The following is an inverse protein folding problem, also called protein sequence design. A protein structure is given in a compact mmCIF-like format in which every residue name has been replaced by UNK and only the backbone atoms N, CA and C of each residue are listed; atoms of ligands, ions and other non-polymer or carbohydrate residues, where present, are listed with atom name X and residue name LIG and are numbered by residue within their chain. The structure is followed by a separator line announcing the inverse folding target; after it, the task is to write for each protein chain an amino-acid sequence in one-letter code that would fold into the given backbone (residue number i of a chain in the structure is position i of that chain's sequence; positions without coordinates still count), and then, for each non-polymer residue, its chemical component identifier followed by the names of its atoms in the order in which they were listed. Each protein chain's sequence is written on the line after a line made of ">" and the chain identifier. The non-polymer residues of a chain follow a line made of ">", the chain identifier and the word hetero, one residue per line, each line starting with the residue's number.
data_IF_620084819054
#
_entry.id   IF_620084819054
#
_cell.length_a   1.000
_cell.length_b   1.000
_cell.length_c   1.000
_cell.angle_alpha   90.00
_cell.angle_beta   90.00
_cell.angle_gamma   90.00
#
_symmetry.space_group_name_H-M   'P 1'
#
loop_
_entity.id
_entity.type
_entity.pdbx_description
1 polymer ?
#
# COMPACT_ATOMS: atom_id res chain seq x y z
N UNK A 1 -0.19 30.98 23.15
CA UNK A 1 -0.65 30.67 21.56
C UNK A 1 -0.87 29.21 22.50
N UNK A 2 -2.32 28.81 22.31
CA UNK A 2 -2.66 27.29 22.78
C UNK A 2 -2.63 26.38 21.52
N UNK A 3 -1.62 25.74 21.48
CA UNK A 3 -1.62 24.83 20.43
C UNK A 3 -2.82 24.31 19.89
N UNK A 4 -3.44 24.59 18.83
CA UNK A 4 -4.69 23.99 18.53
C UNK A 4 -4.57 22.08 18.22
N UNK A 5 -5.31 21.80 19.22
CA UNK A 5 -5.46 20.22 18.94
C UNK A 5 -5.83 19.95 17.66
N UNK A 6 -4.55 19.02 16.66
CA UNK A 6 -4.79 18.91 15.07
C UNK A 6 -5.64 17.42 15.29
N UNK A 7 -6.93 17.29 15.02
CA UNK A 7 -7.23 16.04 14.38
C UNK A 7 -6.68 15.34 12.92
N UNK A 8 -6.13 14.20 13.52
CA UNK A 8 -5.89 13.90 12.32
C UNK A 8 -6.68 12.86 11.54
N UNK A 9 -7.05 12.48 10.32
CA UNK A 9 -7.89 11.49 9.61
C UNK A 9 -7.36 10.59 8.87
N UNK A 10 -6.87 9.66 9.16
CA UNK A 10 -6.52 8.86 8.18
C UNK A 10 -7.41 8.12 7.26
N UNK A 11 -7.01 8.07 5.97
CA UNK A 11 -7.75 7.09 5.52
C UNK A 11 -7.31 6.21 4.41
N UNK A 12 -8.23 5.48 3.99
CA UNK A 12 -7.38 4.71 2.66
C UNK A 12 -8.68 4.29 1.75
N UNK A 13 -8.46 5.20 0.71
CA UNK A 13 -9.20 5.12 -0.65
C UNK A 13 -9.03 4.21 -2.01
N UNK A 14 -9.93 3.13 -2.35
CA UNK A 14 -9.61 2.21 -2.99
C UNK A 14 -10.26 2.89 -4.01
N UNK A 15 -8.97 2.79 -5.38
CA UNK A 15 -9.41 2.51 -7.10
C UNK A 15 -9.38 1.48 -7.81
N UNK A 16 -10.46 1.27 -8.01
CA UNK A 16 -10.58 -0.52 -8.74
C UNK A 16 -9.88 -0.45 -10.46
N UNK A 17 -10.23 0.79 -10.83
CA UNK A 17 -9.87 0.82 -12.39
C UNK A 17 -8.37 1.29 -12.40
N UNK A 18 -8.15 1.89 -11.39
CA UNK A 18 -6.58 2.45 -11.99
C UNK A 18 -5.34 1.50 -12.52
N UNK A 19 -4.93 1.71 -13.35
CA UNK A 19 -3.74 0.66 -13.79
C UNK A 19 -2.54 1.27 -13.29
N UNK A 20 -2.17 0.31 -12.07
CA UNK A 20 -0.60 0.11 -11.49
C UNK A 20 0.01 0.36 -12.47
N UNK A 21 0.03 -0.16 -13.96
CA UNK A 21 1.51 -0.12 -14.61
C UNK A 21 1.81 1.20 -14.39
N UNK A 22 1.34 2.14 -15.22
CA UNK A 22 1.51 3.57 -14.87
C UNK A 22 2.00 4.13 -13.59
N UNK A 23 1.87 4.15 -12.46
CA UNK A 23 2.74 4.68 -11.66
C UNK A 23 4.02 4.39 -11.33
N UNK A 24 4.40 3.22 -11.96
CA UNK A 24 6.06 3.44 -12.63
C UNK A 24 6.45 4.39 -13.10
N UNK A 25 5.94 5.28 -13.72
CA UNK A 25 6.27 6.67 -14.40
C UNK A 25 5.87 7.45 -13.19
N UNK A 26 7.35 8.22 -12.68
CA UNK A 26 7.14 9.21 -11.70
C UNK A 26 5.92 10.99 -12.01
N UNK A 27 5.95 10.69 -13.41
CA UNK A 27 5.37 12.45 -13.63
C UNK A 27 3.68 11.85 -13.24
N UNK A 28 3.47 11.04 -13.77
CA UNK A 28 2.20 10.19 -13.97
C UNK A 28 1.75 10.11 -12.32
N UNK A 29 2.44 9.55 -11.72
CA UNK A 29 2.41 9.10 -10.16
C UNK A 29 2.06 10.97 -9.20
N UNK A 30 3.22 12.11 -9.56
CA UNK A 30 2.59 13.08 -9.23
C UNK A 30 1.99 13.82 -9.45
N UNK A 31 1.42 13.38 -10.92
CA UNK A 31 -0.36 14.22 -11.04
C UNK A 31 -0.88 13.79 -10.51
N UNK A 32 -0.92 12.35 -10.50
CA UNK A 32 -2.15 12.11 -9.50
C UNK A 32 -2.07 12.22 -8.40
N UNK A 33 -0.95 12.02 -7.45
CA UNK A 33 -0.64 12.62 -6.63
C UNK A 33 -1.35 14.10 -5.67
N UNK A 34 -0.90 15.06 -7.03
CA UNK A 34 -1.36 16.71 -6.98
C UNK A 34 -2.54 16.32 -6.63
N UNK A 35 -3.55 15.82 -7.74
CA UNK A 35 -5.28 15.75 -7.66
C UNK A 35 -5.75 15.62 -6.55
N UNK A 36 -5.03 14.20 -6.65
CA UNK A 36 -5.70 13.39 -5.27
C UNK A 36 -5.63 14.19 -4.07
N UNK A 37 -4.51 15.24 -3.90
CA UNK A 37 -4.38 15.53 -2.53
C UNK A 37 -5.25 16.70 -2.29
N UNK A 38 -5.34 17.48 -4.13
CA UNK A 38 -6.05 18.88 -3.95
C UNK A 38 -7.73 18.33 -3.68
N UNK A 39 -8.26 17.14 -4.11
CA UNK A 39 -9.27 17.01 -4.02
C UNK A 39 -9.98 16.44 -2.77
N UNK A 40 -8.91 15.75 -1.40
CA UNK A 40 -8.99 15.27 -0.73
C UNK A 40 -9.20 16.94 0.18
N UNK A 41 -8.24 17.82 -0.21
CA UNK A 41 -8.04 18.92 0.58
C UNK A 41 -9.25 19.70 0.43
N UNK A 42 -9.95 20.24 -0.68
CA UNK A 42 -11.70 20.92 -1.22
C UNK A 42 -12.57 19.94 -0.51
N UNK A 43 -12.38 18.66 -0.06
CA UNK A 43 -13.51 18.15 0.61
C UNK A 43 -13.49 18.24 2.15
N UNK A 44 -12.47 18.18 2.55
CA UNK A 44 -11.76 17.92 4.05
C UNK A 44 -12.14 20.24 4.45
N UNK A 45 -12.08 20.68 3.87
CA UNK A 45 -11.84 22.56 3.69
C UNK A 45 -10.82 22.74 4.37
N UNK A 46 -9.62 22.16 4.16
CA UNK A 46 -8.00 22.24 4.40
C UNK A 46 -6.80 22.27 3.85
N UNK A 47 -5.92 22.73 4.00
CA UNK A 47 -4.92 23.32 2.26
C UNK A 47 -4.04 21.78 1.83
N UNK A 48 -4.07 21.98 0.92
CA UNK A 48 -3.20 20.49 0.03
C UNK A 48 -2.19 20.14 0.82
N UNK A 49 -1.20 21.07 1.77
CA UNK A 49 -0.30 20.29 2.62
C UNK A 49 -0.52 19.99 3.69
N UNK A 50 -1.93 19.43 4.03
CA UNK A 50 -1.74 18.97 5.83
C UNK A 50 -2.66 17.57 4.63
N UNK A 51 -2.52 16.81 3.29
CA UNK A 51 -2.84 15.80 2.82
C UNK A 51 -1.62 14.99 2.68
N UNK A 52 -1.06 14.13 3.47
CA UNK A 52 0.04 13.37 3.11
C UNK A 52 -0.57 12.24 2.74
N UNK A 53 0.12 11.25 1.38
CA UNK A 53 -0.03 10.45 1.10
C UNK A 53 1.31 9.25 1.47
N UNK A 54 0.95 8.28 2.08
CA UNK A 54 1.86 7.38 2.69
C UNK A 54 1.97 6.29 1.69
N UNK A 55 1.34 5.13 0.84
CA UNK A 55 2.01 4.59 0.07
C UNK A 55 0.81 4.24 -1.22
N UNK A 56 1.15 3.21 -2.29
CA UNK A 56 0.25 2.64 -2.99
C UNK A 56 0.54 1.42 -2.90
N UNK A 57 -0.77 0.26 -3.09
CA UNK A 57 -0.52 -0.90 -3.23
C UNK A 57 -0.79 -1.69 -4.85
N UNK A 58 0.14 -2.62 -5.31
CA UNK A 58 -0.49 -3.37 -6.69
C UNK A 58 -1.99 -3.60 -6.47
N UNK A 59 -2.29 -3.44 -7.69
CA UNK A 59 -4.04 -4.20 -7.52
C UNK A 59 -4.86 -3.11 -7.94
N UNK A 60 -5.68 -3.19 -7.43
CA UNK A 60 -6.39 -1.62 -6.87
C UNK A 60 -6.00 -0.58 -6.18
N UNK A 61 -5.61 0.81 -6.67
CA UNK A 61 -4.43 1.52 -5.94
C UNK A 61 -5.04 2.06 -4.77
N UNK A 62 -4.71 1.35 -3.65
CA UNK A 62 -5.13 2.01 -2.68
C UNK A 62 -4.14 3.08 -1.86
N UNK A 63 -4.68 3.67 -2.32
CA UNK A 63 -4.15 5.61 -1.23
C UNK A 63 -4.03 5.65 0.23
N UNK A 64 -3.41 5.32 0.88
CA UNK A 64 -3.25 5.41 2.75
C UNK A 64 -2.87 6.88 2.61
N UNK A 65 -3.63 7.95 3.40
CA UNK A 65 -3.41 8.78 3.24
C UNK A 65 -3.60 9.60 5.47
N UNK A 66 -2.92 10.32 5.65
CA UNK A 66 -3.31 11.01 6.58
C UNK A 66 -3.78 12.85 6.50
N UNK A 67 -4.63 13.22 6.76
CA UNK A 67 -4.84 14.80 6.40
C UNK A 67 -5.16 15.19 8.23
N UNK A 68 -4.64 16.28 7.94
CA UNK A 68 -4.57 17.62 9.48
C UNK A 68 -5.57 18.21 9.04
N UNK A 69 -6.41 18.54 10.07
CA UNK A 69 -7.40 19.44 10.08
C UNK A 69 -7.23 20.53 11.49
N UNK A 70 -7.11 21.69 11.22
CA UNK A 70 -6.76 22.92 12.51
C UNK A 70 -8.24 24.12 12.86
N UNK A 71 -8.64 24.24 13.31
CA UNK A 71 -10.01 25.03 13.95
C UNK A 71 -10.73 24.69 15.09
N UNK A 72 -11.64 25.67 15.76
CA UNK A 72 -12.21 25.43 16.80
C UNK A 72 -13.51 24.48 16.72
N UNK A 73 -14.13 24.19 15.49
CA UNK A 73 -15.34 23.59 15.16
C UNK A 73 -15.38 22.29 14.51
N UNK A 74 -14.11 21.45 14.98
CA UNK A 74 -13.39 21.12 13.98
C UNK A 74 -14.23 19.63 13.99
N UNK A 75 -14.59 19.29 15.09
CA UNK A 75 -15.80 17.67 15.48
C UNK A 75 -16.80 18.04 14.14
N UNK A 76 -17.59 18.61 14.29
CA UNK A 76 -19.11 18.74 12.77
C UNK A 76 -18.09 19.01 11.51
N UNK A 77 -17.11 19.22 11.32
CA UNK A 77 -16.70 19.45 9.83
C UNK A 77 -15.73 18.57 9.55
N UNK A 78 -15.35 17.63 10.80
CA UNK A 78 -14.48 15.88 10.85
C UNK A 78 -15.93 15.41 10.38
N UNK A 79 -17.20 15.26 11.11
CA UNK A 79 -18.24 14.39 11.11
C UNK A 79 -19.06 14.02 9.45
N UNK A 80 -19.10 15.74 9.26
CA UNK A 80 -19.88 15.85 7.66
C UNK A 80 -18.52 15.27 6.73
N UNK A 81 -17.05 15.66 6.74
CA UNK A 81 -16.46 15.23 6.04
C UNK A 81 -16.24 13.92 5.67
N UNK A 82 -16.27 13.00 6.91
CA UNK A 82 -16.21 11.32 6.96
C UNK A 82 -17.59 10.55 6.51
N UNK A 83 -18.50 11.40 6.46
CA UNK A 83 -19.55 11.28 6.27
C UNK A 83 -20.03 11.08 4.48
N UNK A 84 -19.39 12.13 4.19
CA UNK A 84 -19.37 12.75 2.90
C UNK A 84 -17.93 11.43 2.36
N UNK A 85 -17.30 11.01 2.69
CA UNK A 85 -16.19 10.40 2.24
C UNK A 85 -17.48 9.05 2.11
N UNK A 86 -17.12 8.55 3.08
CA UNK A 86 -18.56 7.43 3.19
C UNK A 86 -19.40 7.47 2.65
N UNK A 87 -20.06 7.87 2.65
CA UNK A 87 -21.80 7.88 1.32
C UNK A 87 -21.42 8.65 0.14
N UNK A 88 -20.78 9.57 -0.17
CA UNK A 88 -20.66 10.08 -0.97
C UNK A 88 -18.64 10.21 -2.01
N UNK A 89 -18.47 9.03 -1.98
CA UNK A 89 -17.17 9.39 -2.36
C UNK A 89 -16.79 9.86 -4.05
N UNK A 90 -18.01 9.49 -4.46
CA UNK A 90 -17.80 9.99 -6.20
C UNK A 90 -18.29 11.70 -6.27
N UNK A 91 -18.52 12.42 -4.93
CA UNK A 91 -18.14 13.96 -5.27
C UNK A 91 -17.34 14.22 -4.43
N UNK A 92 -16.25 13.39 -3.98
CA UNK A 92 -15.00 14.19 -3.30
C UNK A 92 -14.13 13.87 -4.66
N UNK A 93 -14.04 12.97 -5.37
CA UNK A 93 -13.32 12.51 -6.14
C UNK A 93 -13.86 12.66 -7.53
N UNK A 94 -14.03 14.03 -8.15
CA UNK A 94 -14.70 14.00 -9.36
C UNK A 94 -13.76 13.17 -10.56
N UNK A 95 -14.14 12.49 -11.61
CA UNK A 95 -14.05 11.64 -12.40
C UNK A 95 -12.13 12.42 -12.94
N UNK A 96 -11.54 11.62 -12.71
CA UNK A 96 -9.79 11.80 -13.17
C UNK A 96 -9.61 11.42 -14.68
N UNK A 97 -10.03 12.68 -15.51
CA UNK A 97 -9.76 11.99 -16.69
C UNK A 97 -8.98 11.78 -17.32
N UNK A 98 -7.50 12.17 -17.14
CA UNK A 98 -6.55 11.46 -17.70
C UNK A 98 -5.97 10.35 -17.34
N UNK A 99 -6.80 9.65 -16.37
CA UNK A 99 -6.71 8.25 -15.74
C UNK A 99 -7.33 7.31 -15.76
N UNK A 100 -8.32 7.31 -16.87
CA UNK A 100 -9.63 6.09 -16.29
C UNK A 100 -10.96 6.56 -16.05
N UNK A 101 -11.85 5.94 -16.00
CA UNK A 101 -13.08 5.53 -15.19
C UNK A 101 -12.53 5.36 -13.54
N UNK A 102 -12.31 6.08 -13.07
CA UNK A 102 -11.62 6.13 -11.19
C UNK A 102 -12.80 6.31 -11.08
N UNK A 103 -13.35 4.83 -10.48
CA UNK A 103 -14.47 4.62 -9.32
C UNK A 103 -13.66 4.27 -7.96
N UNK A 104 -13.76 5.36 -7.35
CA UNK A 104 -13.23 5.28 -5.87
C UNK A 104 -14.52 4.43 -5.35
N UNK A 105 -14.20 3.18 -4.40
CA UNK A 105 -15.29 2.18 -4.09
C UNK A 105 -15.25 2.52 -2.50
N UNK A 106 -14.02 2.68 -1.39
CA UNK A 106 -14.20 1.99 -0.17
C UNK A 106 -13.40 3.22 0.74
N UNK A 107 -13.92 3.44 1.43
CA UNK A 107 -12.79 3.97 2.54
C UNK A 107 -12.39 3.07 3.45
N UNK A 108 -11.61 2.65 3.77
CA UNK A 108 -11.61 1.77 4.52
C UNK A 108 -11.42 1.94 6.25
N UNK A 109 -10.78 2.76 6.76
CA UNK A 109 -11.07 3.37 8.23
C UNK A 109 -10.50 4.75 7.92
N UNK A 110 -11.12 5.02 9.20
CA UNK A 110 -11.25 6.62 9.90
C UNK A 110 -10.55 6.67 11.17
N UNK A 111 -9.37 6.57 11.40
CA UNK A 111 -9.05 7.04 12.97
C UNK A 111 -8.67 8.10 13.22
N UNK A 112 -9.43 9.05 14.27
CA UNK A 112 -9.33 10.36 15.15
C UNK A 112 -8.29 10.15 15.92
N UNK A 113 -6.93 10.74 15.65
CA UNK A 113 -6.32 10.82 17.09
C UNK A 113 -6.14 11.71 17.84
N UNK A 114 -6.49 11.44 19.67
CA UNK A 114 -6.60 12.47 20.62
C UNK A 114 -5.80 13.23 20.75
N UNK A 115 -5.42 14.96 20.42
CA UNK A 115 -4.56 15.22 20.99
C UNK A 115 -3.56 14.69 22.65
N UNK A 116 -2.35 14.91 22.49
CA UNK A 116 -1.53 14.21 23.57
C UNK A 116 -1.86 14.92 24.54
N UNK A 117 -2.37 14.25 25.67
CA UNK A 117 -3.14 15.21 27.09
C UNK A 117 -1.45 16.06 27.36
N UNK A 118 -2.39 17.45 28.38
CA UNK A 118 -1.55 17.89 28.33
C UNK A 118 -0.22 17.63 29.33
N UNK A 119 1.39 18.09 29.15
CA UNK A 119 2.14 17.41 29.91
C UNK A 119 1.74 17.85 31.68
N UNK A 120 1.73 16.97 32.20
CA UNK A 120 1.88 16.28 33.51
C UNK A 120 3.00 18.01 34.35
N UNK A 121 2.49 18.23 35.35
CA UNK A 121 3.02 19.33 35.95
C UNK A 121 4.50 18.81 36.34
N UNK A 122 5.29 19.34 36.10
CA UNK A 122 6.29 18.66 36.39
C UNK A 122 6.55 18.18 38.40
N UNK A 123 7.19 16.97 38.46
CA UNK A 123 6.73 16.80 39.83
C UNK A 123 7.53 17.67 40.60
N UNK A 124 7.34 17.56 41.79
CA UNK A 124 8.18 18.62 42.63
C UNK A 124 9.09 18.23 42.94
N UNK A 125 10.44 19.44 43.15
CA UNK A 125 11.76 19.31 42.56
C UNK A 125 12.01 18.12 44.24
N UNK A 126 12.65 16.76 44.07
CA UNK A 126 13.25 16.40 45.37
C UNK A 126 13.75 17.15 46.13
N UNK A 127 13.67 16.74 47.79
CA UNK A 127 14.86 17.40 48.22
C UNK A 127 16.19 16.89 48.01
N UNK A 128 17.20 17.87 48.09
CA UNK A 128 18.07 17.45 47.74
C UNK A 128 18.99 16.58 48.04
N UNK A 129 19.40 15.73 47.79
CA UNK A 129 20.24 14.17 47.98
C UNK A 129 21.01 14.84 49.27
N UNK A 130 21.02 13.97 50.36
CA UNK A 130 22.59 14.05 51.07
C UNK A 130 23.65 13.47 49.98
N UNK A 131 24.95 14.05 50.09
CA UNK A 131 25.95 13.97 49.46
C UNK A 131 26.59 12.84 49.35
N UNK A 132 26.35 12.21 48.35
CA UNK A 132 26.59 10.73 48.40
C UNK A 132 27.98 10.74 47.49
N UNK A 133 29.24 9.98 47.85
CA UNK A 133 30.91 10.52 47.29
C UNK A 133 30.42 9.71 46.05
N UNK A 134 30.97 10.37 45.12
CA UNK A 134 31.54 9.79 43.48
C UNK A 134 32.06 8.22 43.95
N UNK A 135 31.74 7.06 43.62
CA UNK A 135 32.26 6.36 43.25
C UNK A 135 32.48 5.68 42.01
N UNK A 136 33.54 5.30 41.61
CA UNK A 136 34.02 5.18 40.02
C UNK A 136 33.52 3.65 39.85
N UNK A 137 32.52 3.66 38.91
CA UNK A 137 32.01 2.41 38.76
C UNK A 137 31.91 2.35 37.04
N UNK A 138 31.72 3.69 36.09
CA UNK A 138 30.95 3.94 35.01
C UNK A 138 31.96 3.60 33.44
N UNK A 139 32.92 2.82 33.87
CA UNK A 139 33.86 2.10 32.76
C UNK A 139 33.26 0.58 32.43
N UNK A 140 32.77 0.10 33.16
CA UNK A 140 32.01 -1.74 32.75
C UNK A 140 31.05 -1.78 32.16
N UNK A 141 30.08 -0.28 32.60
CA UNK A 141 28.64 -0.19 32.22
C UNK A 141 28.75 0.38 30.19
N UNK A 142 29.75 0.93 30.09
CA UNK A 142 29.78 1.41 28.62
C UNK A 142 29.70 0.28 27.87
N UNK A 143 30.95 -0.54 28.25
CA UNK A 143 31.52 -1.37 26.99
C UNK A 143 30.28 -2.22 27.23
N UNK A 144 29.50 -3.01 27.93
CA UNK A 144 28.40 -3.85 28.02
C UNK A 144 27.54 -2.82 26.53
N UNK A 145 27.08 -1.53 26.90
CA UNK A 145 26.62 -1.04 25.93
C UNK A 145 26.75 -1.18 24.56
N UNK A 146 27.88 -0.86 24.42
CA UNK A 146 28.99 -1.03 23.03
C UNK A 146 28.85 -2.49 22.36
N UNK A 147 28.71 -3.46 23.59
CA UNK A 147 28.41 -5.01 22.94
C UNK A 147 27.13 -4.97 22.73
N UNK A 148 26.48 -4.83 23.43
CA UNK A 148 24.61 -5.02 23.24
C UNK A 148 24.60 -4.28 21.76
N UNK A 149 24.61 -3.25 21.36
CA UNK A 149 24.52 -2.64 20.31
C UNK A 149 25.28 -3.04 19.31
N UNK A 150 26.48 -3.85 19.30
CA UNK A 150 27.09 -4.56 18.11
C UNK A 150 26.17 -5.72 17.61
N UNK A 151 25.85 -6.82 19.13
CA UNK A 151 25.18 -7.84 18.91
C UNK A 151 23.89 -7.24 17.96
N UNK A 152 23.32 -6.27 18.91
CA UNK A 152 21.68 -6.22 17.90
C UNK A 152 21.96 -5.94 16.63
N UNK A 153 22.68 -4.80 16.02
CA UNK A 153 23.19 -4.48 14.66
C UNK A 153 23.04 -5.52 13.83
N UNK A 154 23.99 -6.80 14.07
CA UNK A 154 24.24 -7.69 13.14
C UNK A 154 23.25 -8.59 13.52
N UNK A 155 22.45 -8.85 14.53
CA UNK A 155 20.48 -9.38 14.34
C UNK A 155 19.90 -8.96 12.81
N UNK A 156 19.96 -7.51 13.18
CA UNK A 156 19.22 -7.02 12.34
C UNK A 156 19.70 -7.36 10.86
N UNK A 157 20.97 -6.94 10.87
CA UNK A 157 22.01 -7.00 8.90
C UNK A 157 21.48 -8.68 8.79
N UNK A 158 21.54 -9.43 9.30
CA UNK A 158 21.55 -10.93 9.14
C UNK A 158 19.60 -11.23 8.57
N UNK A 159 19.32 -10.57 9.92
CA UNK A 159 17.48 -10.81 8.58
C UNK A 159 17.27 -10.53 7.99
N UNK A 160 17.47 -8.68 7.63
CA UNK A 160 17.61 -8.55 6.25
C UNK A 160 18.51 -9.68 5.21
N UNK A 161 19.48 -9.76 5.18
CA UNK A 161 20.10 -10.74 4.26
C UNK A 161 19.51 -12.01 4.49
N UNK A 162 18.66 -12.40 5.38
CA UNK A 162 18.65 -13.86 4.81
C UNK A 162 17.00 -13.46 4.27
N UNK A 163 16.24 -12.56 4.48
CA UNK A 163 15.07 -12.15 3.63
C UNK A 163 15.37 -12.20 2.25
N UNK A 164 16.65 -11.20 2.10
CA UNK A 164 16.59 -10.90 0.71
C UNK A 164 17.25 -11.77 0.08
N UNK A 165 18.13 -12.78 0.54
CA UNK A 165 18.23 -14.14 -0.22
C UNK A 165 17.03 -15.29 -0.44
N UNK A 166 16.16 -15.39 0.66
CA UNK A 166 15.10 -15.83 0.25
C UNK A 166 13.77 -15.55 -1.13
N UNK A 167 14.59 -14.03 -1.34
CA UNK A 167 13.33 -13.47 -2.02
C UNK A 167 13.96 -13.60 -3.64
N UNK A 168 15.04 -13.38 -3.17
CA UNK A 168 16.02 -14.12 -4.68
C UNK A 168 16.01 -15.33 -4.92
N UNK A 169 15.76 -16.33 -4.04
CA UNK A 169 15.26 -17.85 -4.24
C UNK A 169 14.25 -18.01 -5.06
N UNK A 170 12.69 -16.91 -4.49
CA UNK A 170 11.76 -17.36 -5.22
C UNK A 170 11.74 -16.68 -6.54
N UNK A 171 12.02 -15.23 -6.61
CA UNK A 171 12.37 -14.81 -8.11
C UNK A 171 13.06 -15.52 -9.38
N UNK A 172 14.13 -16.44 -9.00
CA UNK A 172 15.27 -17.30 -9.96
C UNK A 172 14.25 -18.41 -10.00
N UNK A 173 13.42 -18.85 -9.04
CA UNK A 173 12.69 -20.58 -9.41
C UNK A 173 11.32 -19.51 -10.74
N UNK A 174 10.61 -18.32 -9.95
CA UNK A 174 9.80 -17.82 -11.20
C UNK A 174 10.48 -17.73 -12.90
N UNK A 175 12.01 -16.96 -12.38
CA UNK A 175 12.55 -16.95 -13.92
C UNK A 175 12.52 -18.44 -14.77
N UNK A 176 12.85 -19.09 -13.87
CA UNK A 176 13.33 -20.68 -14.22
C UNK A 176 11.83 -21.39 -14.57
N UNK A 177 10.32 -21.00 -14.06
CA UNK A 177 9.66 -21.61 -14.29
C UNK A 177 9.07 -20.66 -15.48
N UNK A 178 8.86 -19.19 -15.66
CA UNK A 178 8.69 -17.96 -16.56
C UNK A 178 9.53 -18.82 -18.19
N UNK A 179 11.05 -19.29 -18.05
CA UNK A 179 11.29 -19.34 -19.25
C UNK A 179 11.17 -21.01 -19.82
N UNK A 180 11.09 -22.00 -18.94
CA UNK A 180 10.42 -22.90 -19.48
C UNK A 180 8.94 -23.39 -19.89
N UNK A 181 7.99 -22.00 -19.29
CA UNK A 181 6.58 -21.85 -20.09
C UNK A 181 6.74 -20.90 -21.59
N UNK A 182 7.56 -19.91 -21.50
CA UNK A 182 8.14 -19.92 -22.41
C UNK A 182 8.23 -20.47 -23.98
N UNK A 183 8.16 -21.78 -23.67
CA UNK A 183 8.28 -23.01 -24.57
C UNK A 183 6.99 -23.13 -25.25
N UNK A 184 6.50 -21.66 -26.02
CA UNK A 184 5.70 -22.04 -27.14
C UNK A 184 5.82 -23.27 -28.45
N UNK A 185 5.32 -24.33 -28.41
CA UNK A 185 5.86 -25.35 -29.46
C UNK A 185 5.06 -24.44 -30.43
N UNK A 186 5.64 -24.53 -31.56
CA UNK A 186 5.32 -23.87 -32.96
C UNK A 186 4.22 -24.59 -33.22
N UNK A 187 3.51 -24.25 -34.00
CA UNK A 187 2.34 -24.31 -34.65
C UNK A 187 2.64 -25.76 -35.44
N UNK A 188 3.74 -25.73 -36.49
CA UNK A 188 4.48 -27.09 -37.11
C UNK A 188 4.84 -28.23 -36.08
N UNK A 189 5.60 -27.84 -34.58
CA UNK A 189 5.63 -28.85 -33.84
C UNK A 189 4.42 -29.64 -33.31
N UNK A 190 3.51 -28.64 -33.17
CA UNK A 190 2.35 -29.44 -32.94
C UNK A 190 1.67 -30.16 -33.48
N UNK A 191 1.49 -29.72 -34.95
CA UNK A 191 1.07 -30.39 -35.96
C UNK A 191 1.57 -31.51 -36.33
N UNK A 192 2.64 -31.67 -36.39
CA UNK A 192 3.63 -32.77 -36.12
C UNK A 192 3.68 -34.16 -35.22
N UNK A 193 3.02 -33.47 -33.96
CA UNK A 193 3.39 -34.42 -32.99
C UNK A 193 1.33 -34.71 -32.74
N UNK A 194 0.50 -33.94 -33.29
CA UNK A 194 -0.47 -34.52 -33.67
C UNK A 194 -1.42 -34.16 -34.27
N UNK A 195 -1.10 -34.95 -35.37
CA UNK A 195 -1.88 -35.10 -37.11
C UNK A 195 -3.49 -35.05 -37.15
N UNK A 196 -4.13 -35.18 -35.64
CA UNK A 196 -5.46 -35.62 -36.34
C UNK A 196 -5.85 -34.76 -35.59
N UNK A 197 -5.37 -33.56 -34.58
CA UNK A 197 -5.82 -32.59 -33.50
C UNK A 197 -6.54 -31.55 -34.47
N UNK A 198 -7.64 -31.03 -34.37
CA UNK A 198 -7.84 -29.62 -35.29
C UNK A 198 -7.09 -28.28 -34.35
N UNK A 199 -7.45 -27.47 -35.59
CA UNK A 199 -6.75 -26.07 -35.06
C UNK A 199 -7.62 -25.53 -33.92
N UNK A 200 -8.46 -25.67 -34.00
CA UNK A 200 -9.91 -25.56 -32.31
C UNK A 200 -9.15 -25.80 -31.34
N UNK A 201 -9.00 -27.46 -31.17
CA UNK A 201 -8.33 -28.05 -29.93
C UNK A 201 -7.06 -27.45 -29.73
N UNK A 202 -5.93 -27.03 -30.39
CA UNK A 202 -4.96 -26.13 -30.26
C UNK A 202 -5.53 -24.99 -29.42
N UNK A 203 -6.25 -24.60 -30.10
CA UNK A 203 -6.64 -22.99 -29.55
C UNK A 203 -7.42 -23.26 -28.03
N UNK A 204 -7.90 -24.17 -27.98
CA UNK A 204 -8.65 -24.57 -26.61
C UNK A 204 -7.13 -24.90 -25.36
N UNK A 205 -6.24 -25.75 -25.74
CA UNK A 205 -5.16 -25.88 -24.95
C UNK A 205 -4.36 -24.62 -24.77
N UNK A 206 -4.24 -24.10 -25.95
CA UNK A 206 -3.40 -22.77 -25.37
C UNK A 206 -3.93 -21.98 -24.57
N UNK A 207 -5.33 -21.49 -24.89
CA UNK A 207 -6.20 -20.34 -23.61
C UNK A 207 -6.57 -21.32 -22.67
N UNK A 208 -6.09 -22.46 -22.37
CA UNK A 208 -6.40 -22.94 -21.17
C UNK A 208 -5.36 -23.18 -20.45
N UNK A 209 -3.73 -23.20 -21.11
CA UNK A 209 -2.69 -23.36 -20.50
C UNK A 209 -2.44 -21.38 -19.83
N UNK A 210 -2.46 -20.68 -20.97
CA UNK A 210 -2.32 -19.26 -20.92
C UNK A 210 -3.37 -18.53 -19.67
N UNK A 211 -4.90 -19.20 -19.52
CA UNK A 211 -5.61 -18.97 -18.30
C UNK A 211 -5.23 -19.36 -17.19
N UNK A 212 -5.00 -20.90 -16.72
CA UNK A 212 -4.10 -21.39 -15.63
C UNK A 212 -3.06 -20.51 -14.95
N UNK A 213 -2.10 -19.70 -15.86
CA UNK A 213 -0.83 -19.15 -15.75
C UNK A 213 -1.40 -17.68 -15.21
N UNK A 214 -2.63 -17.45 -15.40
CA UNK A 214 -2.96 -15.93 -15.03
C UNK A 214 -3.50 -16.04 -13.81
N UNK A 215 -3.67 -16.91 -12.81
CA UNK A 215 -4.16 -16.91 -12.02
C UNK A 215 -5.79 -17.02 -12.05
N UNK A 216 -6.26 -16.82 -13.17
CA UNK A 216 -7.65 -16.65 -13.26
C UNK A 216 -8.37 -18.35 -13.06
N UNK A 217 -9.70 -17.78 -12.07
CA UNK A 217 -10.26 -18.84 -11.21
C UNK A 217 -11.05 -19.85 -12.34
N UNK A 218 -10.75 -20.98 -12.07
CA UNK A 218 -11.46 -21.72 -13.16
C UNK A 218 -12.90 -21.91 -13.40
N UNK A 219 -13.21 -21.37 -12.20
CA UNK A 219 -14.77 -21.25 -12.82
C UNK A 219 -15.50 -20.09 -13.46
N UNK A 220 -14.48 -19.09 -13.16
CA UNK A 220 -14.99 -17.55 -14.24
C UNK A 220 -14.76 -18.34 -15.58
N UNK A 221 -13.51 -19.03 -16.02
CA UNK A 221 -13.63 -19.39 -17.57
C UNK A 221 -14.19 -20.61 -17.82
N UNK A 222 -14.97 -21.37 -17.50
CA UNK A 222 -15.54 -21.80 -17.73
C UNK A 222 -17.00 -21.57 -17.86
N UNK A 223 -17.90 -20.80 -16.76
CA UNK A 223 -18.38 -20.23 -17.37
C UNK A 223 -18.44 -18.64 -18.44
N UNK A 224 -17.22 -18.38 -18.93
CA UNK A 224 -16.86 -17.67 -20.28
C UNK A 224 -16.88 -18.53 -21.32
N UNK A 225 -16.16 -19.47 -21.17
CA UNK A 225 -16.65 -20.30 -22.44
C UNK A 225 -17.33 -20.85 -22.59
N UNK A 226 -19.10 -21.30 -22.07
CA UNK A 226 -19.73 -21.90 -22.11
C UNK A 226 -20.83 -20.47 -23.07
N UNK A 227 -20.34 -19.49 -22.40
CA UNK A 227 -21.06 -18.07 -22.93
C UNK A 227 -20.40 -17.70 -24.28
N UNK A 228 -19.23 -18.11 -24.77
CA UNK A 228 -19.01 -18.20 -26.27
C UNK A 228 -19.63 -19.66 -27.06
N UNK A 229 -20.04 -20.46 -26.54
CA UNK A 229 -19.76 -21.80 -27.59
C UNK A 229 -21.17 -21.54 -27.64
N UNK A 230 -22.24 -20.95 -26.76
CA UNK A 230 -23.91 -20.52 -26.85
C UNK A 230 -24.16 -19.40 -27.66
N UNK A 231 -23.16 -19.08 -28.36
CA UNK A 231 -23.56 -17.61 -29.52
C UNK A 231 -22.97 -17.46 -30.53
#
# INVERSE_FOLDING_TARGET
>A
YVQGSAILVDSVVEFRDLDIGNFNNVSFKEDFEREFRSSMAASAKCDQGDVVVHSYSAGSVLVNSTIRLEGTDEQADVEEFTTTLQTDISSVFPTFENYGVVNATNVATITIDPSPPPPFPPPPSPPPPPGTGSDSDSDNMLLIYICASAALTAIIGLSFSARYYLNEREFNQLQDMYEKTQYRPSVAEWDEANPNSTRDEFMEMALGALLTHAGCDMHRIALWLEHMVAT
#
